data_IF_545518320201
#
_entry.id   IF_545518320201
#
_cell.length_a   1.000
_cell.length_b   1.000
_cell.length_c   1.000
_cell.angle_alpha   90.00
_cell.angle_beta   90.00
_cell.angle_gamma   90.00
#
_symmetry.space_group_name_H-M   'P 1'
#
loop_
_entity.id
_entity.type
_entity.pdbx_description
1 polymer ?
#
# COMPACT_ATOMS: atom_id res chain seq x y z
N UNK A 1 -7.82 -10.63 -25.59
CA UNK A 1 -9.10 -9.47 -24.40
C UNK A 1 -9.17 -8.18 -25.50
N UNK A 2 -8.23 -7.76 -26.55
CA UNK A 2 -8.77 -6.55 -27.59
C UNK A 2 -9.64 -6.63 -28.35
N UNK A 3 -10.05 -7.87 -28.67
CA UNK A 3 -10.81 -8.22 -30.00
C UNK A 3 -12.29 -8.24 -28.80
N UNK A 4 -12.42 -8.81 -27.99
CA UNK A 4 -13.64 -8.97 -27.18
C UNK A 4 -14.32 -7.30 -26.71
N UNK A 5 -13.17 -6.61 -26.20
CA UNK A 5 -13.48 -5.18 -25.50
C UNK A 5 -13.62 -4.39 -26.86
N UNK A 6 -13.13 -4.46 -27.90
CA UNK A 6 -13.44 -3.64 -29.54
C UNK A 6 -15.00 -3.81 -29.20
N UNK A 7 -15.48 -5.01 -29.57
CA UNK A 7 -16.63 -5.40 -30.13
C UNK A 7 -17.69 -4.57 -29.04
N UNK A 8 -17.51 -4.28 -27.87
CA UNK A 8 -18.17 -3.52 -26.62
C UNK A 8 -18.10 -2.27 -27.07
N UNK A 9 -17.13 -1.69 -27.97
CA UNK A 9 -17.09 -0.55 -28.46
C UNK A 9 -15.75 0.31 -27.51
N UNK A 10 -15.01 -0.11 -26.70
CA UNK A 10 -14.06 0.49 -26.12
C UNK A 10 -12.88 0.17 -27.30
N UNK A 11 -12.20 1.16 -27.43
CA UNK A 11 -11.17 1.20 -28.47
C UNK A 11 -9.83 1.02 -28.16
N UNK A 12 -8.43 0.29 -28.63
CA UNK A 12 -7.76 -0.17 -28.46
C UNK A 12 -6.16 1.05 -27.93
N UNK A 13 -5.71 1.08 -26.57
CA UNK A 13 -5.26 2.50 -26.20
C UNK A 13 -3.72 1.98 -26.97
N UNK A 14 -2.96 2.62 -27.28
CA UNK A 14 -1.42 2.66 -27.63
C UNK A 14 -0.70 1.87 -26.70
N UNK A 15 -0.31 3.07 -25.81
CA UNK A 15 -0.01 3.11 -24.09
C UNK A 15 -0.67 3.73 -23.69
N UNK A 16 -0.74 3.21 -21.95
CA UNK A 16 -0.92 3.87 -20.96
C UNK A 16 -0.21 5.53 -20.77
N UNK A 17 0.81 5.13 -21.35
CA UNK A 17 1.76 6.05 -20.34
C UNK A 17 1.92 7.50 -21.49
N UNK A 18 1.33 7.66 -22.39
CA UNK A 18 1.14 8.73 -23.49
C UNK A 18 0.05 9.76 -22.84
N UNK A 19 -0.50 9.84 -21.93
CA UNK A 19 -1.46 11.02 -21.60
C UNK A 19 -2.57 10.51 -21.45
N UNK A 20 -3.07 9.63 -22.05
CA UNK A 20 -4.07 9.11 -22.40
C UNK A 20 -4.68 7.60 -21.65
N UNK A 21 -5.36 7.47 -20.65
CA UNK A 21 -5.62 6.31 -19.56
C UNK A 21 -7.14 5.60 -20.84
N UNK A 22 -7.78 6.21 -21.61
CA UNK A 22 -9.29 5.44 -21.70
C UNK A 22 -8.34 4.42 -23.08
N UNK A 23 -8.99 3.30 -22.98
CA UNK A 23 -9.03 1.95 -23.96
C UNK A 23 -8.46 0.86 -23.31
N UNK A 24 -8.18 -0.17 -24.05
CA UNK A 24 -7.69 -1.73 -23.87
C UNK A 24 -6.39 -1.60 -23.91
N UNK A 25 -5.37 -1.47 -23.07
CA UNK A 25 -3.96 -1.92 -23.49
C UNK A 25 -3.14 -2.67 -22.22
N UNK A 26 -2.48 -3.56 -22.43
CA UNK A 26 -1.49 -4.32 -21.58
C UNK A 26 -0.77 -3.19 -20.71
N UNK A 27 -0.51 -2.72 -19.02
CA UNK A 27 -0.25 -2.13 -18.52
C UNK A 27 1.44 -2.73 -18.16
N UNK A 28 2.37 -1.41 -18.46
CA UNK A 28 3.89 -1.64 -18.67
C UNK A 28 3.86 -1.71 -17.10
N UNK A 29 4.94 -3.44 -16.85
CA UNK A 29 5.17 -3.57 -14.91
C UNK A 29 6.75 -3.22 -15.14
N UNK A 30 7.34 -2.68 -14.17
CA UNK A 30 8.70 -2.62 -13.79
C UNK A 30 9.56 -3.54 -13.16
N UNK A 31 9.57 -4.50 -14.55
CA UNK A 31 9.85 -5.75 -14.50
C UNK A 31 11.25 -5.58 -15.08
N UNK A 32 12.65 -6.38 -15.32
CA UNK A 32 13.84 -6.59 -16.11
C UNK A 32 13.24 -7.71 -17.09
N UNK A 33 13.22 -7.36 -17.98
CA UNK A 33 12.92 -8.73 -19.14
C UNK A 33 13.81 -10.02 -19.28
N UNK A 34 15.19 -9.59 -18.62
CA UNK A 34 16.22 -10.37 -18.74
C UNK A 34 16.11 -11.22 -17.47
N UNK A 35 15.43 -10.96 -16.13
CA UNK A 35 15.91 -11.66 -15.18
C UNK A 35 14.72 -12.08 -14.69
N UNK A 36 13.69 -11.41 -14.87
CA UNK A 36 11.90 -11.48 -14.46
C UNK A 36 12.09 -10.83 -12.89
N UNK A 37 12.96 -9.56 -12.58
CA UNK A 37 13.20 -9.22 -11.29
C UNK A 37 12.52 -7.77 -11.48
N UNK A 38 11.56 -7.99 -10.63
CA UNK A 38 10.93 -5.97 -10.12
C UNK A 38 12.57 -5.31 -9.61
N UNK A 39 12.79 -4.24 -10.14
CA UNK A 39 13.68 -2.96 -9.74
C UNK A 39 12.85 -2.02 -8.72
N UNK A 40 12.41 -2.69 -7.61
CA UNK A 40 12.01 -1.48 -6.22
C UNK A 40 13.13 -0.37 -6.25
N UNK A 41 12.52 0.69 -5.58
CA UNK A 41 13.18 1.74 -5.23
C UNK A 41 14.38 1.27 -3.85
N UNK A 42 13.75 -0.09 -3.44
CA UNK A 42 15.03 -0.49 -2.16
C UNK A 42 16.45 -1.02 -3.23
N UNK A 43 16.05 -1.91 -4.16
CA UNK A 43 17.30 -2.18 -4.77
C UNK A 43 17.84 -1.15 -5.33
N UNK A 44 17.48 -0.46 -5.83
CA UNK A 44 18.44 1.19 -6.17
C UNK A 44 19.04 1.51 -4.98
N UNK A 45 18.46 2.02 -4.36
CA UNK A 45 18.94 2.36 -2.76
C UNK A 45 19.87 2.00 -2.43
N UNK A 46 20.44 0.36 -2.52
CA UNK A 46 21.00 -0.35 -2.18
C UNK A 46 22.47 -0.55 -2.47
N UNK A 47 22.38 -0.16 -4.48
CA UNK A 47 23.35 -0.24 -5.30
C UNK A 47 23.81 1.19 -5.33
N UNK A 48 23.01 2.76 -4.58
CA UNK A 48 23.26 4.18 -4.84
C UNK A 48 24.35 4.25 -3.59
N UNK A 49 24.22 3.77 -2.60
CA UNK A 49 24.84 3.06 -0.99
C UNK A 49 26.50 3.09 -1.54
N UNK A 50 26.84 1.55 -2.33
CA UNK A 50 28.08 1.56 -2.79
C UNK A 50 28.59 2.46 -3.84
N UNK A 51 27.96 3.52 -4.59
CA UNK A 51 28.28 4.36 -5.31
C UNK A 51 28.63 6.02 -4.87
N UNK A 52 27.68 5.79 -3.49
CA UNK A 52 27.84 7.28 -2.96
C UNK A 52 28.44 7.16 -1.24
N UNK A 53 29.63 7.63 -0.87
CA UNK A 53 30.76 7.02 0.36
C UNK A 53 29.93 8.15 0.90
N UNK A 54 29.08 9.25 0.69
CA UNK A 54 28.14 10.37 1.68
C UNK A 54 26.91 9.71 2.23
N UNK A 55 26.61 8.55 1.31
CA UNK A 55 25.22 8.24 1.49
C UNK A 55 25.32 7.37 2.55
N UNK A 56 24.31 6.63 3.68
CA UNK A 56 24.30 5.90 4.62
C UNK A 56 23.31 5.23 4.89
N UNK A 57 22.54 4.33 4.94
CA UNK A 57 21.45 3.54 4.77
C UNK A 57 21.32 2.96 6.05
N UNK A 58 19.88 3.01 6.78
CA UNK A 58 20.09 2.37 8.04
C UNK A 58 19.10 1.32 7.71
N UNK A 59 19.27 0.10 7.63
CA UNK A 59 18.55 -0.77 7.34
C UNK A 59 17.64 -1.51 8.70
N UNK A 60 16.42 -1.78 8.94
CA UNK A 60 15.44 -1.87 10.54
C UNK A 60 15.18 -0.75 10.97
N UNK A 61 15.42 0.56 11.04
CA UNK A 61 15.56 1.26 11.72
C UNK A 61 13.98 2.09 11.36
N UNK A 62 13.17 2.42 12.44
CA UNK A 62 11.99 2.58 12.38
C UNK A 62 12.09 3.60 13.03
N UNK A 63 11.41 4.88 12.71
CA UNK A 63 11.25 6.38 12.87
C UNK A 63 10.18 6.39 13.50
N UNK A 64 10.46 6.75 15.00
CA UNK A 64 9.05 7.33 15.77
C UNK A 64 8.74 8.64 16.33
N UNK A 65 10.02 9.45 16.29
CA UNK A 65 9.81 10.99 16.85
C UNK A 65 10.53 12.04 15.97
N UNK A 66 10.15 12.78 15.53
CA UNK A 66 10.72 14.15 15.47
C UNK A 66 11.05 15.39 16.41
N UNK A 67 12.19 15.39 16.57
CA UNK A 67 12.66 16.47 17.75
C UNK A 67 12.78 17.63 17.13
N UNK A 68 11.96 18.84 17.83
CA UNK A 68 11.97 20.67 17.26
C UNK A 68 12.78 20.87 18.44
N UNK A 69 13.36 22.18 17.74
CA UNK A 69 14.04 23.46 18.69
C UNK A 69 12.89 24.25 18.44
N UNK A 70 12.82 25.07 19.78
CA UNK A 70 11.67 25.85 19.69
C UNK A 70 11.95 26.85 20.07
N UNK A 71 13.51 27.73 20.06
CA UNK A 71 13.82 28.50 20.34
C UNK A 71 13.65 29.62 19.38
N UNK A 72 13.09 29.51 18.32
CA UNK A 72 12.47 30.50 17.48
C UNK A 72 11.64 30.82 16.65
N UNK A 73 10.54 31.44 16.23
CA UNK A 73 9.14 31.57 15.90
C UNK A 73 8.72 30.57 15.08
N UNK A 74 9.44 29.98 14.34
CA UNK A 74 9.34 28.97 13.42
C UNK A 74 9.93 27.45 14.02
N UNK A 75 9.26 26.34 14.50
CA UNK A 75 9.70 25.07 15.07
C UNK A 75 10.90 24.71 14.04
N UNK A 76 12.08 24.21 14.22
CA UNK A 76 13.32 24.08 13.64
C UNK A 76 13.48 22.17 13.45
N UNK A 77 13.30 21.36 12.89
CA UNK A 77 13.65 19.50 12.92
C UNK A 77 15.12 19.53 13.37
N UNK A 78 15.77 19.18 14.07
CA UNK A 78 16.62 18.66 14.75
C UNK A 78 17.65 17.35 14.84
N UNK A 79 16.60 16.64 15.13
CA UNK A 79 16.75 15.14 15.32
C UNK A 79 15.67 14.55 15.28
N UNK A 80 16.32 12.86 14.98
CA UNK A 80 15.04 11.48 14.83
C UNK A 80 15.56 10.89 15.69
N UNK A 81 14.30 10.20 16.33
CA UNK A 81 14.50 9.08 16.79
C UNK A 81 13.91 7.98 16.64
N UNK A 82 14.54 6.90 16.61
CA UNK A 82 14.58 5.68 15.59
C UNK A 82 14.55 4.52 16.40
N UNK A 83 14.00 3.38 16.08
CA UNK A 83 14.09 2.17 16.68
C UNK A 83 14.90 1.29 15.96
N UNK A 84 16.46 0.63 16.70
CA UNK A 84 16.95 -0.34 16.05
C UNK A 84 16.64 -1.67 16.85
N UNK A 85 17.62 -2.61 15.97
CA UNK A 85 17.61 -4.38 16.55
C UNK A 85 18.41 -4.25 18.13
N UNK A 86 19.51 -2.82 18.15
CA UNK A 86 20.09 -2.45 19.17
C UNK A 86 19.27 -1.60 20.09
N UNK A 87 18.30 -0.97 20.20
CA UNK A 87 17.18 -0.21 21.11
C UNK A 87 16.93 1.12 20.09
N UNK A 88 16.63 1.97 21.28
CA UNK A 88 16.33 3.81 20.27
C UNK A 88 17.49 4.03 20.40
N UNK A 89 17.74 4.67 19.44
CA UNK A 89 18.75 5.76 18.80
C UNK A 89 18.10 6.98 18.32
N UNK A 90 19.58 8.01 18.24
CA UNK A 90 18.73 9.61 17.85
C UNK A 90 20.14 9.53 16.62
N UNK A 91 19.14 10.34 15.38
CA UNK A 91 19.86 10.67 14.59
C UNK A 91 20.12 12.69 14.17
N UNK A 92 20.92 13.04 14.57
CA UNK A 92 20.78 14.77 14.44
C UNK A 92 21.08 15.13 12.86
N UNK A 93 20.23 16.15 12.00
CA UNK A 93 20.10 16.74 10.95
C UNK A 93 20.59 18.15 10.76
N UNK A 94 21.65 18.22 10.32
CA UNK A 94 22.45 19.43 10.65
C UNK A 94 21.06 20.33 9.32
N UNK A 95 20.86 20.36 8.79
CA UNK A 95 19.88 21.11 7.65
C UNK A 95 18.56 20.80 7.73
N UNK A 96 17.90 19.59 7.00
CA UNK A 96 16.94 18.96 6.97
C UNK A 96 16.27 18.00 7.08
N UNK A 97 14.87 17.69 8.10
CA UNK A 97 14.16 15.89 7.60
C UNK A 97 13.80 16.07 6.81
N UNK A 98 13.62 14.85 5.94
CA UNK A 98 12.23 14.48 4.95
C UNK A 98 11.83 13.56 5.41
N UNK A 99 10.43 13.96 5.39
CA UNK A 99 9.68 12.47 5.97
C UNK A 99 9.09 12.26 4.42
N UNK A 100 9.70 10.35 4.17
CA UNK A 100 9.03 9.49 3.04
C UNK A 100 8.67 8.41 3.78
N UNK A 101 7.77 8.23 4.86
CA UNK A 101 7.86 6.90 5.56
C UNK A 101 6.08 6.30 4.90
N UNK A 102 5.50 6.85 3.74
CA UNK A 102 4.44 6.75 2.92
C UNK A 102 3.16 7.18 3.68
N UNK A 103 2.04 6.65 2.89
CA UNK A 103 0.54 7.33 2.91
C UNK A 103 0.24 7.16 4.56
N UNK A 104 0.12 6.15 5.00
CA UNK A 104 -0.11 5.55 6.28
C UNK A 104 0.69 6.27 7.44
N UNK A 105 1.84 5.74 7.15
CA UNK A 105 3.07 6.37 8.75
C UNK A 105 3.37 7.66 8.53
N UNK A 106 3.64 8.85 7.69
CA UNK A 106 3.94 9.81 7.35
C UNK A 106 3.21 10.88 8.03
N UNK A 107 1.83 10.34 8.03
CA UNK A 107 0.74 11.62 8.72
C UNK A 107 1.17 10.59 10.57
N UNK A 108 1.31 9.65 10.70
CA UNK A 108 1.70 9.11 11.73
C UNK A 108 2.47 9.69 12.93
N UNK A 109 3.60 9.62 11.74
CA UNK A 109 5.11 10.42 12.63
C UNK A 109 5.11 11.73 12.69
N UNK A 110 3.85 12.69 11.87
CA UNK A 110 3.83 14.13 12.22
C UNK A 110 2.92 13.85 13.26
N UNK A 111 2.02 13.71 13.76
CA UNK A 111 1.57 13.67 15.01
C UNK A 111 2.20 12.97 16.16
N UNK A 112 2.97 12.51 15.75
CA UNK A 112 3.51 11.83 17.73
C UNK A 112 4.68 13.13 17.75
N UNK A 113 5.07 13.88 16.96
CA UNK A 113 6.13 14.58 17.17
C UNK A 113 5.61 16.03 16.74
N UNK A 114 3.81 16.00 17.08
CA UNK A 114 3.39 17.29 17.44
C UNK A 114 2.97 18.21 16.32
N UNK A 115 2.71 17.63 15.22
CA UNK A 115 2.57 18.85 13.98
C UNK A 115 1.02 17.43 13.80
N UNK A 116 -0.31 18.26 14.52
CA UNK A 116 -1.38 17.70 14.39
C UNK A 116 -2.68 18.44 14.62
N UNK A 117 -4.34 18.09 14.49
CA UNK A 117 -5.00 19.07 14.47
C UNK A 117 -5.09 19.49 16.14
N UNK A 118 -5.55 20.45 16.59
CA UNK A 118 -5.77 20.58 17.90
C UNK A 118 -6.67 20.40 18.67
N UNK A 119 -7.93 20.30 18.03
CA UNK A 119 -8.70 19.55 18.97
C UNK A 119 -8.83 18.66 19.11
N UNK A 120 -8.71 17.59 18.14
CA UNK A 120 -8.69 15.69 18.47
C UNK A 120 -7.40 15.53 19.53
N UNK A 121 -6.51 15.77 19.53
CA UNK A 121 -5.03 15.94 20.17
C UNK A 121 -4.86 16.26 21.64
N UNK A 122 -5.43 17.18 21.72
CA UNK A 122 -5.87 18.10 23.12
C UNK A 122 -6.24 17.50 24.25
N UNK A 123 -7.87 17.11 23.67
CA UNK A 123 -8.50 16.06 24.87
C UNK A 123 -7.46 14.92 25.28
N UNK A 124 -6.43 14.15 24.26
CA UNK A 124 -5.90 13.30 24.78
C UNK A 124 -4.78 13.35 25.88
N UNK A 125 -3.89 15.01 25.93
CA UNK A 125 -3.28 14.77 26.44
C UNK A 125 -1.75 15.12 25.46
N UNK A 126 -1.97 15.20 24.14
CA UNK A 126 -1.25 14.26 23.15
C UNK A 126 -0.53 16.52 22.81
N UNK A 127 0.68 17.02 23.53
CA UNK A 127 0.87 18.10 23.14
C UNK A 127 1.29 18.31 21.51
N UNK A 128 0.90 19.41 21.32
CA UNK A 128 0.70 19.82 19.92
C UNK A 128 1.73 21.34 19.53
N UNK A 129 2.77 20.90 19.37
CA UNK A 129 4.02 21.77 18.62
C UNK A 129 3.27 23.09 17.26
N UNK A 130 3.06 22.29 16.33
CA UNK A 130 2.27 23.07 15.34
C UNK A 130 0.97 22.15 15.05
N UNK A 131 -0.15 23.30 15.04
CA UNK A 131 -1.57 22.72 14.30
C UNK A 131 -1.51 22.37 12.80
N UNK A 132 -2.04 21.42 12.42
CA UNK A 132 -2.26 21.49 10.92
C UNK A 132 -3.45 20.46 10.54
N UNK A 133 -4.83 20.88 10.46
CA UNK A 133 -5.99 20.55 10.22
C UNK A 133 -6.07 19.31 8.86
N UNK A 134 -5.43 19.29 8.18
CA UNK A 134 -4.72 18.58 7.31
C UNK A 134 -4.18 17.30 7.68
N UNK A 135 -3.29 16.84 8.88
CA UNK A 135 -2.45 15.46 8.79
C UNK A 135 -3.14 14.72 9.38
N UNK A 136 -3.38 13.35 8.25
CA UNK A 136 -3.63 12.20 8.43
C UNK A 136 -5.42 12.52 8.30
N UNK A 137 -5.67 13.49 7.24
CA UNK A 137 -7.03 13.79 6.45
C UNK A 137 -7.11 13.53 5.59
N UNK A 138 -8.31 13.65 4.25
CA UNK A 138 -8.18 13.22 2.77
C UNK A 138 -7.40 12.13 2.46
N UNK A 139 -7.19 11.06 2.86
CA UNK A 139 -6.92 9.59 2.63
C UNK A 139 -7.62 9.15 1.16
N UNK A 140 -7.29 9.09 0.37
CA UNK A 140 -7.97 8.66 -0.72
C UNK A 140 -7.49 7.14 -1.24
N UNK A 141 -8.32 6.13 -1.42
CA UNK A 141 -7.82 4.90 -1.69
C UNK A 141 -8.87 4.67 -2.97
N UNK A 142 -8.27 3.89 -3.67
CA UNK A 142 -9.14 2.76 -4.97
C UNK A 142 -9.77 1.97 -3.93
N UNK A 143 -10.80 1.33 -4.48
CA UNK A 143 -11.57 0.14 -4.24
C UNK A 143 -11.39 -0.52 -5.29
N UNK A 144 -10.78 -1.93 -4.90
CA UNK A 144 -10.59 -2.62 -5.84
C UNK A 144 -11.79 -3.93 -5.72
N UNK A 145 -12.38 -4.39 -6.46
CA UNK A 145 -13.09 -5.59 -7.04
C UNK A 145 -12.67 -6.62 -8.10
N UNK A 146 -11.80 -7.42 -7.68
CA UNK A 146 -11.50 -8.78 -8.71
C UNK A 146 -12.84 -9.36 -8.61
N UNK A 147 -13.41 -9.57 -10.28
CA UNK A 147 -14.10 -10.78 -11.20
C UNK A 147 -13.29 -11.57 -11.28
N UNK A 148 -13.45 -12.58 -11.17
CA UNK A 148 -13.40 -14.15 -11.84
C UNK A 148 -14.33 -15.00 -12.48
N UNK A 149 -13.40 -15.55 -13.22
CA UNK A 149 -14.50 -16.28 -14.26
C UNK A 149 -13.61 -18.03 -14.83
N UNK A 150 -14.36 -18.92 -14.75
CA UNK A 150 -13.75 -19.97 -15.47
C UNK A 150 -13.09 -19.92 -16.44
N UNK A 151 -12.21 -20.75 -16.73
CA UNK A 151 -11.55 -20.73 -18.34
C UNK A 151 -11.16 -21.76 -18.42
N UNK A 152 -10.81 -22.41 -19.49
CA UNK A 152 -10.08 -23.73 -20.07
C UNK A 152 -8.72 -23.88 -19.53
N UNK A 153 -9.10 -24.93 -18.75
CA UNK A 153 -7.57 -25.78 -17.87
C UNK A 153 -6.19 -25.44 -18.54
N UNK A 154 -7.23 -25.68 -20.24
CA UNK A 154 -5.05 -25.15 -20.81
C UNK A 154 -4.32 -23.94 -20.63
N UNK A 155 -4.94 -22.83 -19.84
CA UNK A 155 -5.07 -21.47 -20.25
C UNK A 155 -3.83 -21.14 -18.60
N UNK A 156 -2.79 -20.74 -18.73
CA UNK A 156 -2.25 -20.42 -17.65
C UNK A 156 -2.76 -19.05 -16.89
N UNK A 157 -3.54 -19.42 -15.74
CA UNK A 157 -3.87 -17.95 -14.70
C UNK A 157 -3.59 -17.59 -13.93
N UNK A 158 -3.30 -16.44 -12.97
CA UNK A 158 -2.82 -16.11 -11.79
C UNK A 158 -3.44 -17.19 -11.09
N UNK A 159 -4.58 -17.53 -10.94
CA UNK A 159 -5.17 -18.71 -9.80
C UNK A 159 -4.50 -20.02 -9.86
N UNK A 160 -3.32 -20.09 -10.96
CA UNK A 160 -2.93 -21.54 -11.21
C UNK A 160 -1.79 -22.00 -10.02
N UNK A 161 -1.51 -20.33 -9.55
CA UNK A 161 -0.30 -20.77 -8.41
C UNK A 161 -1.20 -21.03 -7.02
N UNK A 162 -2.62 -20.72 -6.75
CA UNK A 162 -3.15 -21.35 -5.64
C UNK A 162 -3.99 -23.05 -6.00
N UNK A 163 -4.09 -23.14 -7.32
CA UNK A 163 -4.86 -24.35 -7.64
C UNK A 163 -3.74 -26.30 -7.90
N UNK A 164 -2.64 -25.40 -8.05
CA UNK A 164 -1.68 -26.56 -8.54
C UNK A 164 -0.61 -26.93 -7.29
N UNK A 165 -0.88 -27.75 -6.52
CA UNK A 165 0.06 -28.80 -5.34
C UNK A 165 1.24 -28.77 -5.93
N UNK A 166 1.36 -28.77 -7.60
CA UNK A 166 2.67 -29.38 -7.67
C UNK A 166 3.98 -27.79 -8.13
N UNK A 167 2.77 -26.85 -8.29
CA UNK A 167 3.24 -25.18 -9.18
C UNK A 167 4.26 -24.84 -7.87
N UNK A 168 3.91 -25.22 -6.53
CA UNK A 168 4.42 -24.57 -4.68
C UNK A 168 5.59 -24.77 -5.38
N UNK A 169 5.94 -26.29 -4.98
CA UNK A 169 7.65 -26.85 -5.25
C UNK A 169 8.52 -26.19 -6.29
N UNK A 170 8.01 -26.22 -7.43
CA UNK A 170 8.50 -25.66 -8.67
C UNK A 170 9.03 -24.13 -8.43
N UNK A 171 8.14 -23.29 -7.83
CA UNK A 171 8.22 -21.85 -7.35
C UNK A 171 9.01 -21.59 -6.07
N UNK A 172 9.41 -22.49 -5.29
CA UNK A 172 9.83 -22.42 -4.05
C UNK A 172 11.30 -22.62 -4.76
N UNK A 173 11.82 -23.61 -5.62
CA UNK A 173 12.87 -24.13 -6.10
C UNK A 173 13.74 -23.44 -6.70
N UNK A 174 12.85 -22.36 -7.64
CA UNK A 174 13.10 -20.73 -8.33
C UNK A 174 13.68 -20.51 -7.75
N UNK A 175 12.81 -19.95 -6.61
CA UNK A 175 13.41 -18.77 -5.43
C UNK A 175 14.27 -18.99 -4.95
N UNK A 176 14.98 -20.39 -4.62
CA UNK A 176 15.90 -21.12 -3.68
C UNK A 176 17.34 -20.78 -4.71
N UNK A 177 16.86 -20.83 -6.14
CA UNK A 177 17.83 -21.24 -7.20
C UNK A 177 18.56 -19.40 -7.75
N UNK A 178 17.41 -18.23 -7.65
CA UNK A 178 17.62 -17.20 -8.43
C UNK A 178 17.77 -16.14 -7.15
N UNK A 179 17.57 -16.33 -5.90
CA UNK A 179 18.29 -15.57 -4.60
C UNK A 179 19.57 -15.93 -4.46
N UNK A 180 20.29 -15.07 -4.44
CA UNK A 180 22.20 -14.94 -4.15
C UNK A 180 21.87 -15.18 -2.93
N UNK A 181 21.45 -16.03 -2.04
CA UNK A 181 21.92 -16.69 -0.89
C UNK A 181 23.03 -17.16 -0.54
N UNK A 182 23.88 -16.53 0.09
CA UNK A 182 25.27 -17.36 0.37
C UNK A 182 25.12 -18.87 1.26
N UNK A 183 25.95 -19.83 0.81
CA UNK A 183 26.04 -20.84 0.93
C UNK A 183 26.12 -21.40 2.48
N UNK A 184 26.37 -20.42 3.37
CA UNK A 184 26.02 -20.75 4.75
C UNK A 184 24.89 -20.38 5.38
N UNK A 185 23.91 -21.39 5.53
CA UNK A 185 22.57 -21.21 6.57
C UNK A 185 21.37 -21.61 5.59
N UNK A 186 21.63 -23.43 5.72
CA UNK A 186 20.41 -23.81 5.36
C UNK A 186 19.78 -24.87 7.26
N UNK A 187 19.12 -23.95 7.52
CA UNK A 187 18.76 -24.02 8.71
C UNK A 187 17.97 -22.42 8.99
N UNK A 188 16.58 -22.37 9.60
CA UNK A 188 16.09 -20.83 9.92
C UNK A 188 15.25 -20.16 9.39
N UNK A 189 14.50 -19.58 8.75
CA UNK A 189 13.37 -20.27 9.86
C UNK A 189 11.87 -19.60 8.77
N UNK A 190 11.16 -20.70 7.53
CA UNK A 190 9.98 -20.29 7.03
C UNK A 190 8.95 -19.59 7.47
N UNK A 191 8.61 -19.85 8.73
CA UNK A 191 7.83 -19.02 9.93
C UNK A 191 7.45 -17.83 10.24
N UNK A 192 9.20 -17.22 9.49
CA UNK A 192 8.83 -15.75 10.00
C UNK A 192 8.09 -14.84 8.99
N UNK A 193 8.52 -15.62 7.56
CA UNK A 193 7.34 -15.10 6.63
C UNK A 193 5.63 -14.98 6.16
N UNK A 194 5.46 -16.21 7.26
CA UNK A 194 3.91 -16.90 7.13
C UNK A 194 3.72 -15.40 8.34
N UNK A 195 4.23 -15.40 9.64
CA UNK A 195 3.87 -14.19 10.90
C UNK A 195 4.06 -13.20 9.93
N UNK A 196 4.63 -12.42 9.12
CA UNK A 196 4.38 -11.34 8.92
C UNK A 196 2.94 -11.02 8.05
N UNK A 197 2.59 -12.09 7.24
CA UNK A 197 1.37 -12.30 6.56
C UNK A 197 0.44 -12.26 7.34
N UNK A 198 -0.07 -13.09 7.94
CA UNK A 198 -0.45 -13.96 9.19
C UNK A 198 -1.04 -12.82 10.35
N UNK A 199 0.19 -11.71 10.91
CA UNK A 199 -0.19 -10.96 11.82
C UNK A 199 -0.70 -9.73 11.24
N UNK A 200 -0.17 -9.16 9.53
CA UNK A 200 -0.81 -8.57 9.47
C UNK A 200 -2.35 -8.38 8.78
N UNK A 201 -3.31 -9.99 8.39
CA UNK A 201 -4.48 -10.48 8.55
C UNK A 201 -5.00 -10.02 9.81
N UNK A 202 -4.56 -10.60 11.10
CA UNK A 202 -4.97 -10.64 12.25
C UNK A 202 -5.18 -8.77 12.67
N UNK A 203 -4.20 -7.86 12.45
CA UNK A 203 -4.43 -6.97 12.70
C UNK A 203 -5.61 -5.96 11.98
N UNK A 204 -5.99 -6.69 10.71
CA UNK A 204 -7.38 -5.97 10.36
C UNK A 204 -8.29 -6.53 10.83
N UNK A 205 -8.43 -7.99 11.69
CA UNK A 205 -9.57 -8.45 12.18
C UNK A 205 -9.17 -8.47 13.84
N UNK A 206 -9.15 -7.93 14.30
CA UNK A 206 -9.65 -7.68 15.69
C UNK A 206 -11.09 -8.06 16.01
N UNK A 207 -11.74 -8.73 16.88
CA UNK A 207 -12.73 -9.74 16.93
C UNK A 207 -14.13 -8.70 17.48
N UNK A 208 -15.10 -8.03 16.38
CA UNK A 208 -16.29 -7.47 16.63
C UNK A 208 -16.87 -8.46 17.93
N UNK A 209 -16.71 -8.44 19.04
CA UNK A 209 -17.25 -9.17 19.82
C UNK A 209 -18.55 -7.63 20.53
N UNK A 210 -19.62 -7.96 20.43
CA UNK A 210 -20.61 -7.37 20.98
C UNK A 210 -21.41 -6.29 20.80
N UNK A 211 -22.43 -5.98 19.62
CA UNK A 211 -23.49 -5.30 19.35
C UNK A 211 -24.54 -5.86 19.50
N UNK A 212 -25.50 -5.97 20.24
CA UNK A 212 -26.74 -6.48 20.50
C UNK A 212 -27.41 -7.18 19.50
N UNK A 213 -28.29 -8.58 18.88
CA UNK A 213 -28.98 -8.66 18.05
C UNK A 213 -30.06 -8.07 17.93
N UNK A 214 -30.74 -7.50 17.18
CA UNK A 214 -31.88 -7.32 16.74
C UNK A 214 -32.20 -8.38 16.05
N UNK A 215 -33.02 -9.12 16.45
CA UNK A 215 -33.79 -9.89 15.70
C UNK A 215 -35.06 -9.10 14.97
N UNK A 216 -35.09 -9.51 13.76
CA UNK A 216 -35.59 -9.42 12.80
C UNK A 216 -36.24 -10.53 11.90
N UNK A 217 -37.46 -11.12 11.57
CA UNK A 217 -37.28 -12.24 11.24
C UNK A 217 -37.68 -12.69 9.56
N UNK A 218 -37.26 -13.36 9.24
CA UNK A 218 -37.82 -13.78 8.07
C UNK A 218 -38.80 -13.78 7.82
N UNK A 219 -39.72 -13.05 6.50
CA UNK A 219 -41.00 -12.97 5.98
C UNK A 219 -40.42 -12.55 4.93
N UNK A 220 -41.16 -13.41 3.73
CA UNK A 220 -40.82 -13.82 2.43
C UNK A 220 -42.89 -12.59 2.07
N UNK A 221 -42.46 -11.91 1.00
CA UNK A 221 -43.60 -12.26 0.20
C UNK A 221 -43.81 -11.93 -1.13
N UNK A 222 -44.67 -12.68 -1.63
CA UNK A 222 -44.88 -12.95 -3.29
C UNK A 222 -45.58 -12.05 -3.25
N UNK A 223 -45.30 -11.97 -4.92
CA UNK A 223 -45.94 -10.57 -5.65
C UNK A 223 -45.57 -8.87 -5.97
N UNK A 224 -46.02 -8.87 -7.61
CA UNK A 224 -45.50 -8.15 -8.92
C UNK A 224 -45.28 -6.62 -8.94
N UNK A 225 -44.26 -6.55 -9.56
CA UNK A 225 -44.49 -5.08 -10.26
C UNK A 225 -43.40 -3.97 -9.35
N UNK A 226 -42.46 -2.79 -9.72
CA UNK A 226 -42.33 -2.67 -11.06
C UNK A 226 -40.97 -1.77 -11.39
N UNK A 227 -40.38 -1.88 -12.69
CA UNK A 227 -39.68 -1.01 -13.03
C UNK A 227 -39.83 0.49 -13.22
N UNK A 228 -39.07 1.02 -12.51
CA UNK A 228 -39.48 2.38 -12.31
C UNK A 228 -37.25 3.23 -13.13
N UNK A 229 -37.62 3.32 -14.60
CA UNK A 229 -36.86 4.03 -15.00
C UNK A 229 -37.00 5.66 -14.95
N UNK A 230 -36.08 6.49 -14.07
CA UNK A 230 -35.94 7.87 -13.90
C UNK A 230 -35.44 8.43 -15.32
N UNK A 231 -35.94 8.90 -16.02
CA UNK A 231 -35.60 10.10 -17.14
C UNK A 231 -34.70 11.21 -16.77
N UNK A 232 -34.09 11.60 -16.60
CA UNK A 232 -33.10 13.07 -16.44
C UNK A 232 -33.60 13.98 -17.46
N UNK A 233 -34.32 15.40 -17.17
CA UNK A 233 -35.50 15.72 -18.37
C UNK A 233 -33.39 16.44 -19.09
N UNK A 234 -33.53 17.20 -19.89
CA UNK A 234 -32.85 17.75 -21.29
C UNK A 234 -32.59 19.33 -20.52
N UNK A 235 -31.24 19.89 -20.75
CA UNK A 235 -31.23 21.22 -20.72
C UNK A 235 -31.36 21.59 -21.95
N UNK A 236 -31.70 22.74 -22.86
CA UNK A 236 -31.59 23.31 -23.61
C UNK A 236 -30.05 24.63 -24.23
N UNK A 237 -29.83 24.05 -25.68
CA UNK A 237 -28.90 24.69 -25.99
C UNK A 237 -29.16 25.99 -26.47
N UNK A 238 -28.07 27.33 -26.63
CA UNK A 238 -28.30 28.45 -27.14
C UNK A 238 -27.58 28.89 -27.56
N UNK A 239 -26.99 29.81 -28.76
CA UNK A 239 -26.66 30.17 -30.29
C UNK A 239 -25.67 30.41 -29.81
#
# INVERSE_FOLDING_TARGET
MHLSINEVGIPTARDFNMGTLNGDQYARATINPKGDTCRGSRASLLASEALHPNLVVLRGALAKNIIFDNNSSTPKATSVHFSSPFGVKMGTAKHKVIVSTGAFQSPQLSIVSGISPREQFTAKGIPVLIESTNVGQNMQSHIFVGLSYEVDGSLNTFTYAASDLVYLPRKFQFLLSTSPVPSRLRRIEFHSLFRSFHDDIKLLAHPLTRLPTCSFGCTTPTGPFSIGASILPALPALH
#
